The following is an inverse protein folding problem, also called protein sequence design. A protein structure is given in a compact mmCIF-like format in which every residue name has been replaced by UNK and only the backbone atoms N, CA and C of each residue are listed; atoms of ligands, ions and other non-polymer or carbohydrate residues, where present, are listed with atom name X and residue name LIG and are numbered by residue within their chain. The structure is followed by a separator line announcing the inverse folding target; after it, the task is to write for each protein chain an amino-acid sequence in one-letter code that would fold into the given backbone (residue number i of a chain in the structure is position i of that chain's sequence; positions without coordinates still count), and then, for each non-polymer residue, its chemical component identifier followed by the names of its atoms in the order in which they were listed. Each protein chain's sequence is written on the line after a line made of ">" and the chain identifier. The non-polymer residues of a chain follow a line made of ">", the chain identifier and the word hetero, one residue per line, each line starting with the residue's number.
data_IF_752699755685
#
_entry.id   IF_752699755685
#
_cell.length_a   1.000
_cell.length_b   1.000
_cell.length_c   1.000
_cell.angle_alpha   90.00
_cell.angle_beta   90.00
_cell.angle_gamma   90.00
#
_symmetry.space_group_name_H-M   'P 1'
#
loop_
_entity.id
_entity.type
_entity.pdbx_description
1 polymer ?
#
# COMPACT_ATOMS: atom_id res chain seq x y z
N UNK A 1 6.22 27.03 18.06
CA UNK A 1 5.91 27.62 17.40
C UNK A 1 6.97 26.98 16.37
N UNK A 2 5.76 26.17 15.37
CA UNK A 2 5.84 24.80 14.36
C UNK A 2 6.41 25.14 13.32
N UNK A 3 7.29 25.63 12.42
CA UNK A 3 7.36 26.31 11.20
C UNK A 3 6.47 25.18 10.22
N UNK A 4 5.80 25.35 9.35
CA UNK A 4 5.18 24.70 8.24
C UNK A 4 5.89 24.90 6.76
N UNK A 5 7.16 23.89 6.46
CA UNK A 5 7.46 23.64 5.42
C UNK A 5 6.39 23.64 4.00
N UNK A 6 6.62 25.24 3.40
CA UNK A 6 5.59 24.65 1.81
C UNK A 6 6.35 23.51 1.06
N UNK A 7 5.72 22.15 0.69
CA UNK A 7 6.60 21.70 -0.39
C UNK A 7 5.39 22.30 -1.24
N UNK A 8 6.24 23.35 -2.61
CA UNK A 8 5.97 23.60 -3.83
C UNK A 8 5.67 22.28 -4.62
N UNK A 9 4.02 21.74 -4.45
CA UNK A 9 3.65 20.80 -5.85
C UNK A 9 3.93 21.27 -6.74
N UNK A 10 5.05 20.80 -7.75
CA UNK A 10 5.13 21.00 -9.17
C UNK A 10 3.46 20.72 -9.67
N UNK A 11 3.13 21.76 -10.51
CA UNK A 11 2.07 21.44 -11.43
C UNK A 11 2.61 20.86 -12.65
N UNK A 12 2.77 19.70 -12.81
CA UNK A 12 2.70 18.90 -13.94
C UNK A 12 1.57 18.50 -14.68
N UNK A 13 1.17 19.63 -15.57
CA UNK A 13 0.49 19.56 -16.63
C UNK A 13 0.24 17.98 -17.83
N UNK A 14 -0.37 17.41 -18.09
CA UNK A 14 -0.42 16.50 -19.16
C UNK A 14 -0.10 17.14 -20.36
N UNK A 15 -0.04 18.22 -20.34
CA UNK A 15 0.83 18.88 -22.04
C UNK A 15 2.20 18.81 -21.87
N UNK A 16 2.60 18.67 -20.75
CA UNK A 16 4.17 18.45 -20.36
C UNK A 16 4.75 16.80 -21.12
N UNK A 17 3.91 15.90 -21.57
CA UNK A 17 4.54 14.82 -21.76
C UNK A 17 3.79 14.51 -23.88
N UNK A 18 3.78 16.00 -23.64
CA UNK A 18 3.09 16.27 -25.88
C UNK A 18 4.96 16.32 -26.33
N UNK A 19 5.85 16.61 -25.72
CA UNK A 19 6.91 17.35 -26.32
C UNK A 19 7.45 16.29 -26.60
N UNK A 20 8.09 15.62 -27.87
CA UNK A 20 8.93 14.73 -28.21
C UNK A 20 10.18 15.79 -28.40
N UNK A 21 11.12 15.28 -27.00
CA UNK A 21 12.50 15.70 -26.61
C UNK A 21 12.76 15.78 -24.99
N UNK A 22 11.98 15.53 -24.27
CA UNK A 22 12.10 15.41 -22.55
C UNK A 22 13.12 14.13 -22.63
N UNK A 23 14.33 14.38 -22.09
CA UNK A 23 15.12 13.18 -21.33
C UNK A 23 13.89 12.46 -20.42
N UNK A 24 14.61 10.86 -21.30
CA UNK A 24 14.07 9.96 -20.28
C UNK A 24 13.91 9.43 -19.15
N UNK A 25 15.23 11.21 -17.99
CA UNK A 25 14.85 11.10 -16.87
C UNK A 25 13.65 11.78 -16.47
N UNK A 26 12.92 12.07 -17.00
CA UNK A 26 11.12 12.68 -17.08
C UNK A 26 10.30 11.38 -16.27
N UNK A 27 10.38 10.25 -16.39
CA UNK A 27 9.69 8.95 -15.72
C UNK A 27 9.51 9.52 -14.34
N UNK A 28 8.15 9.82 -14.53
CA UNK A 28 7.69 9.83 -13.21
C UNK A 28 8.39 9.34 -12.11
N UNK A 29 9.10 9.71 -11.62
CA UNK A 29 9.48 9.36 -10.34
C UNK A 29 8.51 9.39 -9.14
N UNK A 30 7.67 8.26 -9.02
CA UNK A 30 6.41 7.94 -7.99
C UNK A 30 7.85 7.97 -6.89
N UNK A 31 8.03 9.09 -6.52
CA UNK A 31 8.49 8.75 -5.18
C UNK A 31 8.26 7.81 -4.30
N UNK A 32 9.13 7.28 -3.81
CA UNK A 32 8.76 5.87 -2.90
C UNK A 32 8.36 5.69 -1.64
N UNK A 33 7.02 6.25 -2.19
CA UNK A 33 5.95 6.21 -1.17
C UNK A 33 6.06 5.21 -0.47
N UNK A 34 5.73 5.77 0.70
CA UNK A 34 6.16 4.65 2.46
C UNK A 34 5.26 3.84 2.17
N UNK A 35 4.49 2.95 1.31
CA UNK A 35 4.20 1.46 0.85
C UNK A 35 3.66 0.82 2.04
N UNK A 36 4.56 0.94 3.00
CA UNK A 36 4.15 -0.23 4.31
C UNK A 36 3.33 0.18 5.43
N UNK A 37 2.74 1.36 5.37
CA UNK A 37 1.99 2.25 6.32
C UNK A 37 0.48 2.11 6.05
N UNK A 38 -0.28 2.11 6.76
CA UNK A 38 -1.48 2.06 6.52
C UNK A 38 -2.44 3.29 6.22
N UNK A 39 -3.07 4.16 5.23
CA UNK A 39 -3.53 5.03 4.75
C UNK A 39 -4.87 4.86 4.51
N UNK A 40 -5.65 5.90 5.49
CA UNK A 40 -7.12 6.20 5.23
C UNK A 40 -7.41 7.21 4.31
N UNK A 41 -8.31 6.90 3.08
CA UNK A 41 -9.23 7.53 2.30
C UNK A 41 -9.52 8.89 2.70
N UNK A 42 -9.34 10.45 2.25
CA UNK A 42 -9.96 11.15 2.91
C UNK A 42 -11.31 11.17 2.63
N UNK A 43 -12.11 10.48 1.05
CA UNK A 43 -13.09 10.11 0.86
C UNK A 43 -13.75 8.85 1.35
N UNK A 44 -15.19 8.81 1.91
CA UNK A 44 -16.00 7.69 1.85
C UNK A 44 -16.09 6.86 0.65
N UNK A 45 -15.59 5.62 0.65
CA UNK A 45 -16.61 4.82 -0.40
C UNK A 45 -17.58 3.37 0.36
N UNK A 46 -18.25 3.88 -0.63
CA UNK A 46 -19.67 3.07 -0.32
C UNK A 46 -20.60 3.00 0.97
N UNK A 47 -20.31 4.38 1.16
CA UNK A 47 -20.71 5.17 2.53
C UNK A 47 -19.86 4.62 3.89
N UNK A 48 -18.70 3.79 3.36
CA UNK A 48 -17.24 3.17 4.22
C UNK A 48 -16.57 4.06 4.28
N UNK A 49 -15.76 4.25 5.36
CA UNK A 49 -14.25 4.40 5.79
C UNK A 49 -13.39 3.74 5.16
N UNK A 50 -12.76 4.11 4.03
CA UNK A 50 -11.88 2.96 3.41
C UNK A 50 -10.30 3.06 4.17
N UNK A 51 -9.87 2.50 4.21
CA UNK A 51 -8.66 1.65 4.62
C UNK A 51 -7.66 0.93 4.02
N UNK A 52 -6.23 1.48 3.24
CA UNK A 52 -5.49 1.00 2.29
C UNK A 52 -4.33 0.22 3.81
N UNK A 53 -4.17 -1.10 3.85
CA UNK A 53 -3.48 -1.58 4.73
C UNK A 53 -1.80 -1.21 4.72
N UNK A 54 -1.64 -1.20 3.74
CA UNK A 54 0.26 -1.12 3.15
C UNK A 54 0.15 -2.15 2.54
N UNK A 55 1.70 -2.53 1.82
CA UNK A 55 2.19 -3.65 0.91
C UNK A 55 2.32 -5.12 2.73
N UNK A 56 1.89 -5.72 2.30
CA UNK A 56 1.88 -7.01 3.50
C UNK A 56 3.18 -7.53 2.94
N UNK A 57 4.02 -8.04 4.03
CA UNK A 57 5.23 -8.60 3.21
C UNK A 57 4.94 -10.32 3.22
N UNK A 58 5.93 -10.64 2.67
CA UNK A 58 6.10 -12.16 1.73
C UNK A 58 4.98 -13.02 2.87
N UNK A 59 3.97 -13.64 2.22
CA UNK A 59 3.52 -14.59 2.93
C UNK A 59 4.29 -15.54 3.48
N UNK A 60 5.12 -16.60 3.18
CA UNK A 60 6.00 -16.96 3.22
C UNK A 60 6.61 -17.30 4.65
N UNK A 61 6.80 -16.27 5.31
CA UNK A 61 7.44 -15.31 6.20
C UNK A 61 6.27 -15.10 7.39
N UNK A 62 5.80 -16.35 7.81
CA UNK A 62 4.43 -16.24 8.72
C UNK A 62 4.72 -14.58 9.97
N UNK A 63 5.94 -15.12 10.50
CA UNK A 63 6.52 -14.20 12.04
C UNK A 63 6.52 -12.73 11.46
N UNK A 64 6.44 -12.46 10.36
CA UNK A 64 7.28 -11.17 9.70
C UNK A 64 5.83 -10.81 9.01
N UNK A 65 4.88 -11.61 8.76
CA UNK A 65 3.57 -11.06 8.40
C UNK A 65 2.56 -10.51 9.60
N UNK A 66 3.15 -11.56 10.82
CA UNK A 66 2.66 -11.16 12.39
C UNK A 66 3.03 -10.24 13.35
N UNK A 67 3.86 -9.68 12.78
CA UNK A 67 5.12 -8.45 13.32
C UNK A 67 4.41 -7.42 12.87
N UNK A 68 4.12 -7.36 11.65
CA UNK A 68 3.37 -6.35 10.44
C UNK A 68 2.09 -6.30 10.98
N UNK A 69 1.22 -6.91 10.91
CA UNK A 69 0.16 -7.09 11.47
C UNK A 69 0.34 -6.09 12.81
N UNK A 70 0.71 -6.44 14.16
CA UNK A 70 0.86 -5.86 15.36
C UNK A 70 1.12 -4.64 15.16
N UNK A 71 1.50 -4.10 14.32
CA UNK A 71 2.09 -2.60 14.08
C UNK A 71 0.85 -1.63 13.05
N UNK A 72 0.11 -2.64 12.47
CA UNK A 72 -1.35 -1.76 12.24
C UNK A 72 -2.19 -1.35 12.99
N UNK A 73 -2.47 -0.34 13.28
CA UNK A 73 -3.66 0.35 14.03
C UNK A 73 -4.85 -0.18 13.35
N UNK A 74 -5.76 -1.43 13.83
CA UNK A 74 -6.99 -2.02 13.43
C UNK A 74 -7.48 -1.97 14.54
N UNK A 75 -9.11 -2.60 14.25
CA UNK A 75 -9.73 -2.91 15.84
C UNK A 75 -10.01 -4.52 15.69
N UNK A 76 -9.77 -5.50 14.65
CA UNK A 76 -9.85 -6.55 14.75
C UNK A 76 -8.78 -7.21 14.37
N UNK A 77 -7.68 -7.08 15.29
CA UNK A 77 -6.28 -7.41 14.94
C UNK A 77 -6.12 -9.22 14.86
N UNK A 78 -7.11 -10.17 15.60
CA UNK A 78 -7.08 -11.19 15.07
C UNK A 78 -7.82 -11.71 13.88
N UNK A 79 -9.05 -10.56 13.65
CA UNK A 79 -9.54 -11.34 12.11
C UNK A 79 -8.56 -10.76 11.14
N UNK A 80 -7.97 -9.70 10.91
CA UNK A 80 -7.00 -9.60 10.21
C UNK A 80 -6.14 -10.57 9.92
N UNK A 81 -5.07 -11.47 10.90
CA UNK A 81 -4.35 -12.23 11.07
C UNK A 81 -5.08 -13.87 10.41
N UNK A 82 -6.22 -13.86 10.81
CA UNK A 82 -6.98 -15.05 9.94
C UNK A 82 -7.23 -14.86 9.08
N UNK A 83 -8.01 -13.73 8.40
CA UNK A 83 -7.78 -13.52 6.97
C UNK A 83 -6.48 -13.23 6.18
N UNK A 84 -5.15 -12.66 6.65
CA UNK A 84 -3.93 -13.43 5.97
C UNK A 84 -3.87 -14.88 5.94
N UNK A 85 -3.70 -15.25 6.62
CA UNK A 85 -3.53 -17.14 7.30
C UNK A 85 -4.63 -17.33 5.81
N UNK A 86 -5.65 -17.27 5.69
CA UNK A 86 -6.88 -17.71 4.52
C UNK A 86 -6.17 -17.30 3.23
N UNK A 87 -5.61 -16.21 3.12
CA UNK A 87 -5.28 -15.75 1.91
C UNK A 87 -3.74 -16.91 1.38
N UNK A 88 -2.79 -16.88 2.06
CA UNK A 88 -1.78 -17.78 2.54
C UNK A 88 -1.99 -19.48 1.89
N UNK A 89 -3.25 -19.97 2.20
CA UNK A 89 -3.42 -21.22 2.26
C UNK A 89 -4.03 -21.42 0.83
N UNK A 90 -4.87 -20.49 0.15
CA UNK A 90 -5.41 -20.58 -1.03
C UNK A 90 -4.19 -21.18 -2.05
N UNK A 91 -3.18 -20.78 -1.76
CA UNK A 91 -2.44 -21.16 -2.71
C UNK A 91 -0.63 -21.88 -1.85
N UNK A 92 -1.29 -22.50 -0.87
CA UNK A 92 -0.71 -23.54 -0.26
C UNK A 92 -0.40 -25.19 -1.03
N UNK A 93 0.50 -26.08 -0.88
CA UNK A 93 0.73 -27.41 -1.72
C UNK A 93 -0.55 -27.94 -1.55
N UNK A 94 -1.33 -27.84 -0.53
CA UNK A 94 -2.72 -28.91 -0.78
C UNK A 94 -3.87 -28.45 -1.68
N UNK A 95 -3.55 -26.88 -1.93
CA UNK A 95 -4.74 -25.96 -3.16
C UNK A 95 -3.83 -26.24 -4.55
N UNK A 96 -2.49 -26.60 -5.00
CA UNK A 96 -1.79 -26.88 -5.52
C UNK A 96 -1.61 -28.28 -5.97
N UNK A 97 -1.73 -29.38 -5.22
CA UNK A 97 -1.67 -30.51 -5.71
C UNK A 97 -2.97 -30.77 -5.86
N UNK A 98 -4.17 -30.57 -5.77
CA UNK A 98 -5.74 -30.60 -6.14
C UNK A 98 -6.07 -29.93 -7.11
N UNK A 99 -5.79 -28.68 -7.74
CA UNK A 99 -5.72 -28.56 -8.87
C UNK A 99 -5.16 -28.57 -10.57
#
# INVERSE_FOLDING_TARGET
>A
MLKYEERKLNNLTLSSFSKVGVSNDARLYIAKENTDKAYVAPEKFSSKVLTWLGKMPLFKNTEVVQKHTENIRVQDQKILQTFLHALTEKYGETAVNDA
#
